data_IF_981864039376
#
_entry.id   IF_981864039376
#
_cell.length_a   1.000
_cell.length_b   1.000
_cell.length_c   1.000
_cell.angle_alpha   90.00
_cell.angle_beta   90.00
_cell.angle_gamma   90.00
#
_symmetry.space_group_name_H-M   'P 1'
#
loop_
_entity.id
_entity.type
_entity.pdbx_description
1 polymer ?
#
# COMPACT_ATOMS: atom_id res chain seq x y z
N UNK A 1 1.55 18.17 6.69
CA UNK A 1 -0.04 18.21 6.54
C UNK A 1 -0.38 16.99 4.67
N UNK A 2 -1.38 15.81 5.35
CA UNK A 2 -2.17 14.86 4.63
C UNK A 2 -2.26 15.69 2.96
N UNK A 3 -2.46 16.47 3.12
CA UNK A 3 -3.37 17.26 1.43
C UNK A 3 -2.25 17.59 0.60
N UNK A 4 -1.06 18.03 1.51
CA UNK A 4 0.06 18.12 0.55
C UNK A 4 0.74 17.54 -0.10
N UNK A 5 0.91 16.14 0.43
CA UNK A 5 1.58 14.85 0.33
C UNK A 5 0.43 14.40 -0.61
N UNK A 6 -0.82 14.17 -0.44
CA UNK A 6 -1.63 14.09 -2.20
C UNK A 6 -1.65 14.64 -2.96
N UNK A 7 -1.60 16.27 -2.79
CA UNK A 7 -1.08 17.57 -3.92
C UNK A 7 0.12 16.70 -4.58
N UNK A 8 0.93 16.39 -3.90
CA UNK A 8 2.48 15.58 -4.41
C UNK A 8 2.56 14.72 -5.20
N UNK A 9 1.68 13.75 -4.79
CA UNK A 9 1.84 12.55 -5.10
C UNK A 9 0.89 12.25 -6.71
N UNK A 10 -0.09 13.14 -6.92
CA UNK A 10 -0.70 13.08 -8.09
C UNK A 10 -0.19 14.14 -8.95
N UNK A 11 0.48 15.42 -8.36
CA UNK A 11 1.40 15.88 -9.39
C UNK A 11 2.78 15.51 -10.05
N UNK A 12 3.55 14.61 -9.26
CA UNK A 12 4.34 13.74 -10.10
C UNK A 12 4.42 12.13 -10.38
N UNK A 13 2.87 11.93 -9.91
CA UNK A 13 2.93 10.25 -10.52
C UNK A 13 3.31 9.48 -9.72
N UNK A 14 3.05 9.79 -8.29
CA UNK A 14 3.96 8.60 -7.70
C UNK A 14 3.52 7.22 -7.49
N UNK A 15 3.90 6.44 -7.72
CA UNK A 15 3.90 5.04 -8.01
C UNK A 15 4.29 3.93 -7.07
N UNK A 16 4.93 4.50 -5.88
CA UNK A 16 5.30 3.40 -4.49
C UNK A 16 5.93 4.82 -3.23
N UNK A 17 4.91 4.18 -2.39
CA UNK A 17 5.52 4.88 -1.22
C UNK A 17 5.94 4.14 -0.14
N UNK A 18 6.09 4.30 0.79
CA UNK A 18 6.63 3.68 2.04
C UNK A 18 6.49 4.53 3.49
N UNK A 19 4.93 3.76 4.40
CA UNK A 19 4.85 4.65 5.55
C UNK A 19 4.26 3.82 6.85
N UNK A 20 3.51 4.09 8.01
CA UNK A 20 3.40 3.90 8.62
C UNK A 20 1.52 3.35 7.93
N UNK A 21 1.09 2.31 8.68
CA UNK A 21 -0.75 2.30 8.44
C UNK A 21 -1.39 3.03 9.10
N UNK A 22 -1.27 3.94 9.89
CA UNK A 22 -2.02 4.90 10.91
C UNK A 22 -1.57 6.61 9.50
N UNK A 23 -0.10 6.15 9.18
CA UNK A 23 -0.13 7.69 8.05
C UNK A 23 -0.82 7.47 6.44
N UNK A 24 -1.11 5.83 6.10
CA UNK A 24 -1.46 5.69 5.16
C UNK A 24 -3.07 5.95 4.86
N UNK A 25 -3.95 5.58 6.38
CA UNK A 25 -5.31 5.70 6.68
C UNK A 25 -5.30 7.52 6.45
N UNK A 26 -4.33 8.19 7.31
CA UNK A 26 -4.78 9.59 7.26
C UNK A 26 -4.31 10.27 5.70
N UNK A 27 -3.65 9.42 5.01
CA UNK A 27 -3.49 9.77 3.58
C UNK A 27 -5.10 9.75 2.65
N UNK A 28 -5.54 8.14 2.62
CA UNK A 28 -6.63 8.25 1.94
C UNK A 28 -7.78 8.88 2.79
N UNK A 29 -7.83 8.87 3.56
CA UNK A 29 -9.06 9.88 4.40
C UNK A 29 -8.62 11.33 3.88
N UNK A 30 -7.65 11.84 3.50
CA UNK A 30 -7.42 13.26 3.17
C UNK A 30 -7.56 13.40 1.60
N UNK A 31 -7.16 12.30 0.94
CA UNK A 31 -7.75 12.09 -0.89
C UNK A 31 -8.80 12.06 -1.09
N UNK A 32 -9.62 11.46 -0.14
CA UNK A 32 -11.36 11.58 -0.45
C UNK A 32 -11.69 10.69 -1.62
N UNK A 33 -12.81 10.55 -2.34
CA UNK A 33 -12.95 10.51 -3.34
C UNK A 33 -12.08 10.55 -4.68
N UNK A 34 -11.77 11.17 -4.49
CA UNK A 34 -10.36 11.91 -6.13
C UNK A 34 -9.32 10.21 -5.79
N UNK A 35 -9.37 9.82 -4.47
CA UNK A 35 -7.87 9.20 -4.08
C UNK A 35 -6.66 9.61 -4.61
N UNK A 36 -5.63 8.48 -4.39
CA UNK A 36 -3.89 8.65 -4.54
C UNK A 36 -3.94 9.27 -6.22
N UNK A 37 -4.33 8.37 -6.95
CA UNK A 37 -3.73 8.70 -8.33
C UNK A 37 -2.31 7.77 -8.72
N UNK A 38 -2.55 7.23 -9.71
CA UNK A 38 -1.03 6.57 -10.21
C UNK A 38 -0.27 5.50 -9.17
N UNK A 39 -0.53 5.36 -8.15
CA UNK A 39 0.22 4.66 -6.68
C UNK A 39 -0.54 3.48 -7.10
N UNK A 40 0.62 2.56 -7.03
CA UNK A 40 0.73 1.06 -7.68
C UNK A 40 1.34 0.38 -6.54
N UNK A 41 1.96 0.71 -5.34
CA UNK A 41 2.46 0.02 -4.14
C UNK A 41 2.39 1.01 -3.20
N UNK A 42 2.09 0.06 -2.01
CA UNK A 42 2.30 0.57 -0.57
C UNK A 42 2.96 -0.32 0.18
N UNK A 43 4.14 0.19 0.43
CA UNK A 43 4.29 -0.73 1.98
C UNK A 43 4.74 -0.04 2.96
N UNK A 44 3.72 -0.51 3.90
CA UNK A 44 3.43 -0.65 5.20
C UNK A 44 3.97 -1.14 6.30
N UNK A 45 4.47 -0.73 7.57
CA UNK A 45 5.59 -1.53 8.21
C UNK A 45 5.64 -0.54 9.53
N UNK A 46 6.07 -1.10 10.74
CA UNK A 46 6.03 0.06 12.23
C UNK A 46 4.70 -0.39 12.82
N UNK A 47 3.75 -0.60 12.58
CA UNK A 47 2.39 -0.50 13.02
C UNK A 47 1.50 -1.67 12.62
N UNK A 48 0.37 -2.33 13.31
CA UNK A 48 -0.23 -3.43 12.80
C UNK A 48 -1.35 -2.87 11.83
N UNK A 49 -1.17 -3.47 10.93
CA UNK A 49 -2.27 -3.52 9.67
C UNK A 49 -3.58 -3.53 10.08
N UNK A 50 -4.34 -2.73 9.17
CA UNK A 50 -6.00 -2.75 9.71
C UNK A 50 -6.43 -3.33 8.13
N UNK A 51 -6.57 -4.68 7.91
CA UNK A 51 -6.95 -5.38 6.28
C UNK A 51 -8.37 -5.10 5.94
N UNK A 52 -9.27 -4.87 6.75
CA UNK A 52 -10.47 -4.36 6.36
C UNK A 52 -11.02 -3.14 6.20
N UNK A 53 -9.85 -2.15 6.24
CA UNK A 53 -9.31 -0.63 5.95
C UNK A 53 -8.75 -0.46 4.44
N UNK A 54 -7.99 -1.54 4.21
CA UNK A 54 -7.30 -1.91 3.05
C UNK A 54 -8.39 -2.71 1.68
N UNK A 55 -8.97 -3.33 2.04
CA UNK A 55 -10.14 -4.23 1.48
C UNK A 55 -11.62 -3.14 1.62
N UNK A 56 -11.55 -1.95 2.05
CA UNK A 56 -12.93 -1.09 1.70
C UNK A 56 -12.57 -0.30 0.40
N UNK A 57 -11.15 -0.22 0.22
CA UNK A 57 -10.51 0.48 -0.73
C UNK A 57 -11.41 0.23 -2.10
N UNK A 58 -11.70 1.13 -3.14
CA UNK A 58 -12.30 0.85 -4.39
C UNK A 58 -11.37 0.38 -5.36
N UNK A 59 -11.64 -0.49 -6.28
CA UNK A 59 -10.64 -0.90 -7.44
C UNK A 59 -10.61 0.26 -8.38
N UNK A 60 -9.24 0.31 -9.33
CA UNK A 60 -7.88 -0.18 -8.83
C UNK A 60 -7.65 0.25 -7.69
N UNK A 61 -7.14 -0.58 -6.64
CA UNK A 61 -6.27 0.01 -5.25
C UNK A 61 -4.97 -0.93 -5.61
N UNK A 62 -3.88 0.00 -4.97
CA UNK A 62 -2.55 -0.54 -5.17
C UNK A 62 -2.31 -2.04 -4.32
N UNK A 63 -1.19 -2.19 -4.82
CA UNK A 63 -0.74 -3.73 -3.73
C UNK A 63 -0.16 -3.30 -2.76
N UNK A 64 -0.70 -3.65 -1.56
CA UNK A 64 -0.07 -3.52 -0.03
C UNK A 64 1.00 -4.22 -0.10
N UNK A 65 1.80 -4.55 0.79
CA UNK A 65 3.11 -4.82 1.40
C UNK A 65 3.44 -4.44 2.68
N UNK A 66 3.76 -6.23 3.27
CA UNK A 66 3.60 -5.79 4.77
C UNK A 66 5.09 -5.76 4.92
N UNK A 67 5.75 -4.79 5.84
CA UNK A 67 7.29 -4.59 5.95
C UNK A 67 7.27 -4.75 7.41
N UNK A 68 8.23 -6.16 7.58
CA UNK A 68 8.61 -6.11 8.79
C UNK A 68 9.84 -6.19 9.36
N UNK A 69 10.55 -5.41 10.21
CA UNK A 69 12.02 -5.03 10.57
C UNK A 69 12.21 -5.11 11.86
N UNK A 70 12.95 -5.10 12.65
CA UNK A 70 13.42 -4.24 14.24
C UNK A 70 14.17 -3.29 13.89
N UNK A 71 14.44 -2.47 14.73
CA UNK A 71 15.38 -0.93 14.28
C UNK A 71 16.30 -1.32 13.96
N UNK A 72 17.18 -2.62 14.29
CA UNK A 72 18.85 -2.92 13.86
C UNK A 72 18.45 -2.83 12.41
N UNK A 73 17.45 -3.94 11.72
CA UNK A 73 17.41 -3.91 10.46
C UNK A 73 16.65 -2.64 9.10
N UNK A 74 17.95 -2.20 8.57
CA UNK A 74 16.98 -1.04 7.70
C UNK A 74 15.49 -1.57 7.12
N UNK A 75 14.84 0.06 7.57
CA UNK A 75 13.45 -0.23 7.50
C UNK A 75 12.34 -1.06 6.28
N UNK A 76 12.98 -1.09 5.43
CA UNK A 76 13.05 -2.40 4.36
C UNK A 76 14.25 -3.25 4.15
N UNK A 77 13.72 -4.75 4.76
CA UNK A 77 15.39 -5.60 4.40
C UNK A 77 15.02 -6.55 3.15
N UNK A 78 13.50 -6.51 2.56
CA UNK A 78 14.11 -7.74 1.68
C UNK A 78 11.98 -7.48 1.50
N UNK A 79 11.90 -7.34 0.12
CA UNK A 79 10.20 -7.87 -0.37
C UNK A 79 10.69 -9.02 -1.62
N UNK A 80 10.02 -10.08 -1.02
CA UNK A 80 9.62 -11.13 -2.38
C UNK A 80 8.43 -11.24 -2.48
N UNK A 81 8.10 -11.69 -3.69
CA UNK A 81 6.54 -11.75 -4.35
C UNK A 81 7.03 -13.46 -4.70
N UNK A 82 6.40 -14.60 -4.13
CA UNK A 82 5.72 -15.84 -4.88
C UNK A 82 4.43 -15.61 -5.55
N UNK A 83 4.48 -15.68 -7.20
CA UNK A 83 3.46 -15.99 -7.59
C UNK A 83 3.05 -17.83 -7.13
N UNK A 84 1.88 -18.21 -6.84
CA UNK A 84 1.83 -19.35 -6.87
C UNK A 84 0.22 -19.60 -8.18
N UNK A 85 0.53 -19.80 -8.98
CA UNK A 85 -0.49 -20.41 -9.75
C UNK A 85 -1.02 -21.75 -9.20
N UNK A 86 -2.35 -22.00 -9.13
CA UNK A 86 -2.49 -22.73 -8.31
C UNK A 86 -3.05 -23.79 -9.71
N UNK A 87 -2.61 -24.68 -9.81
CA UNK A 87 -3.11 -25.99 -10.82
C UNK A 87 -4.70 -25.67 -10.79
N UNK A 88 -5.11 -25.58 -12.64
CA UNK A 88 -6.54 -25.51 -12.62
C UNK A 88 -6.52 -26.83 -12.77
N UNK A 89 -7.56 -27.63 -11.66
CA UNK A 89 -7.85 -28.49 -11.36
C UNK A 89 -8.79 -29.47 -12.65
N UNK A 90 -9.06 -29.77 -13.84
CA UNK A 90 -9.26 -29.93 -14.95
C UNK A 90 -10.94 -30.21 -14.81
N UNK A 91 -11.94 -29.48 -15.25
CA UNK A 91 -12.93 -29.72 -15.27
C UNK A 91 -13.69 -31.13 -16.13
N UNK A 92 -14.21 -31.73 -15.43
CA UNK A 92 -13.93 -32.79 -16.34
C UNK A 92 -15.24 -33.28 -17.47
#
# INVERSE_FOLDING_TARGET
MPDALVAQIRREDITHINLSPSAFHALIDAAGAEGLGGLRRVVLGGEPIQPARLQALPEPRPRFINSYGPPECSDVVAVSYTHLTLPTKALG
#
